data_IF_670450066098
#
_entry.id   IF_670450066098
#
_cell.length_a   1.000
_cell.length_b   1.000
_cell.length_c   1.000
_cell.angle_alpha   90.00
_cell.angle_beta   90.00
_cell.angle_gamma   90.00
#
_symmetry.space_group_name_H-M   'P 1'
#
loop_
_entity.id
_entity.type
_entity.pdbx_description
1 polymer ?
#
# COMPACT_ATOMS: atom_id res chain seq x y z
N UNK A 1 -1.34 -4.76 31.27
CA UNK A 1 -0.45 -6.17 30.21
C UNK A 1 -1.40 -5.84 29.40
N UNK A 2 -0.70 -6.04 27.79
CA UNK A 2 -1.27 -6.23 26.25
C UNK A 2 -2.15 -7.20 26.30
N UNK A 3 -3.36 -7.19 25.79
CA UNK A 3 -4.09 -8.07 25.59
C UNK A 3 -3.75 -8.63 23.70
N UNK A 4 -3.83 -9.77 23.09
CA UNK A 4 -4.10 -9.91 22.43
C UNK A 4 -4.93 -11.29 21.82
N UNK A 5 -5.40 -10.98 20.97
CA UNK A 5 -6.19 -12.28 20.38
C UNK A 5 -5.96 -12.68 18.60
N UNK A 6 -5.92 -13.69 18.44
CA UNK A 6 -5.50 -14.95 17.11
C UNK A 6 -6.74 -15.65 17.41
N UNK A 7 -7.74 -15.15 15.86
CA UNK A 7 -8.17 -16.49 15.40
C UNK A 7 -6.77 -17.69 14.46
N UNK A 8 -7.74 -18.62 14.64
CA UNK A 8 -6.59 -20.30 13.94
C UNK A 8 -7.86 -20.87 13.67
N UNK A 9 -7.49 -21.77 12.14
CA UNK A 9 -8.29 -22.62 12.13
C UNK A 9 -7.08 -23.34 10.74
N UNK A 10 -7.53 -24.68 9.97
CA UNK A 10 -6.42 -25.54 9.57
C UNK A 10 -6.12 -24.54 8.11
N UNK A 11 -4.75 -24.23 8.24
CA UNK A 11 -4.02 -23.77 7.13
C UNK A 11 -3.98 -22.08 7.15
N UNK A 12 -4.36 -21.40 8.11
CA UNK A 12 -4.32 -20.17 9.08
C UNK A 12 -4.06 -19.75 9.86
N UNK A 13 -3.05 -18.89 10.63
CA UNK A 13 -2.54 -18.45 11.72
C UNK A 13 -2.56 -17.28 12.07
N UNK A 14 -3.41 -16.88 12.82
CA UNK A 14 -3.60 -15.15 13.41
C UNK A 14 -4.92 -14.52 12.19
N UNK A 15 -4.99 -13.49 12.54
CA UNK A 15 -5.61 -12.33 12.48
C UNK A 15 -6.46 -11.64 12.95
N UNK A 16 -8.01 -10.50 12.77
CA UNK A 16 -8.66 -9.97 13.47
C UNK A 16 -9.64 -9.73 13.17
N UNK A 17 -10.44 -9.86 14.69
CA UNK A 17 -11.97 -10.13 14.55
C UNK A 17 -12.24 -9.12 13.43
N UNK A 18 -13.82 -9.24 12.81
CA UNK A 18 -14.13 -7.74 11.67
C UNK A 18 -15.43 -6.70 12.95
N UNK A 19 -15.59 -6.19 11.89
CA UNK A 19 -16.67 -5.21 12.13
C UNK A 19 -16.69 -4.84 13.42
N UNK A 20 -17.81 -4.41 14.78
CA UNK A 20 -17.85 -4.17 15.47
C UNK A 20 -17.03 -4.53 16.69
N UNK A 21 -16.26 -6.06 16.50
CA UNK A 21 -15.67 -6.84 17.56
C UNK A 21 -14.15 -6.88 17.51
N UNK A 22 -13.86 -5.87 16.26
CA UNK A 22 -12.57 -5.97 15.45
C UNK A 22 -11.24 -5.68 16.38
N UNK A 23 -11.47 -4.95 17.92
CA UNK A 23 -10.93 -4.12 18.70
C UNK A 23 -11.53 -4.37 19.86
N UNK A 24 -11.93 -5.51 20.40
CA UNK A 24 -12.94 -5.72 21.95
C UNK A 24 -11.79 -5.91 22.29
N UNK A 25 -10.80 -6.78 22.21
CA UNK A 25 -10.11 -6.70 23.35
C UNK A 25 -9.33 -6.26 23.48
N UNK A 26 -9.22 -5.02 23.45
CA UNK A 26 -8.24 -3.58 23.08
C UNK A 26 -9.49 -2.92 24.40
N UNK A 27 -10.67 -3.03 23.89
CA UNK A 27 -11.43 -2.55 25.00
C UNK A 27 -11.44 -2.97 26.62
N UNK A 28 -11.56 -4.41 26.47
CA UNK A 28 -11.19 -5.09 27.34
C UNK A 28 -9.82 -4.90 27.95
N UNK A 29 -8.93 -4.39 27.21
CA UNK A 29 -7.53 -4.32 27.79
C UNK A 29 -7.38 -2.60 28.25
N UNK A 30 -8.31 -1.61 28.18
CA UNK A 30 -8.80 -0.69 28.59
C UNK A 30 -8.91 -0.75 29.99
N UNK A 31 -10.16 -1.53 29.76
CA UNK A 31 -11.64 -1.58 30.92
C UNK A 31 -10.16 -2.11 32.36
N UNK A 32 -9.25 -3.31 31.83
CA UNK A 32 -8.78 -3.57 33.09
C UNK A 32 -7.25 -2.48 33.36
N UNK A 33 -6.58 -1.88 32.42
CA UNK A 33 -6.11 -0.92 32.63
C UNK A 33 -6.46 0.41 33.66
N UNK A 34 -7.76 0.74 33.36
CA UNK A 34 -8.74 1.91 33.92
C UNK A 34 -8.93 1.22 35.55
N UNK A 35 -9.25 0.31 35.82
CA UNK A 35 -9.69 -0.17 37.10
C UNK A 35 -8.33 -1.09 37.88
N UNK A 36 -6.69 -0.74 37.81
CA UNK A 36 -6.27 -1.48 38.03
C UNK A 36 -5.70 -2.71 38.49
N UNK A 37 -6.38 -3.35 37.12
CA UNK A 37 -5.55 -4.49 37.24
C UNK A 37 -4.37 -5.04 37.55
N UNK A 38 -3.72 -6.06 38.35
CA UNK A 38 -2.45 -6.28 38.64
C UNK A 38 -2.16 -7.80 37.87
N UNK A 39 -0.94 -7.43 37.16
CA UNK A 39 -0.46 -9.17 36.54
C UNK A 39 0.72 -8.42 36.77
N UNK A 40 1.60 -10.09 36.54
CA UNK A 40 3.44 -9.66 36.61
C UNK A 40 3.48 -10.60 35.40
N UNK A 41 3.05 -10.73 34.33
CA UNK A 41 2.54 -10.58 33.29
C UNK A 41 2.53 -9.85 32.56
N UNK A 42 3.43 -9.51 31.13
CA UNK A 42 3.08 -7.94 30.74
C UNK A 42 2.48 -8.38 29.13
N UNK A 43 1.90 -9.71 28.50
CA UNK A 43 1.07 -10.11 27.67
C UNK A 43 0.16 -11.50 27.91
N UNK A 44 -1.24 -11.30 27.18
CA UNK A 44 -2.25 -12.35 27.44
C UNK A 44 -2.21 -12.46 25.83
N UNK A 45 -2.13 -14.12 25.56
CA UNK A 45 -2.78 -14.11 24.30
C UNK A 45 -3.44 -15.20 24.09
N UNK A 46 -4.21 -14.80 23.61
CA UNK A 46 -6.11 -15.94 23.51
C UNK A 46 -6.12 -16.23 21.96
N UNK A 47 -5.79 -17.41 21.63
CA UNK A 47 -6.49 -17.99 20.19
C UNK A 47 -7.59 -18.80 20.43
N UNK A 48 -8.35 -18.44 19.30
CA UNK A 48 -9.60 -18.99 19.12
C UNK A 48 -9.46 -19.89 18.05
N UNK A 49 -9.63 -21.17 18.10
CA UNK A 49 -9.28 -22.48 17.44
C UNK A 49 -10.67 -22.53 17.38
N UNK A 50 -10.95 -22.65 15.67
CA UNK A 50 -12.32 -23.27 15.42
C UNK A 50 -12.72 -23.86 14.17
N UNK A 51 -13.12 -24.80 13.87
CA UNK A 51 -13.37 -25.18 12.06
C UNK A 51 -14.47 -24.13 11.41
N UNK A 52 -13.68 -23.93 10.10
CA UNK A 52 -14.10 -24.70 8.95
C UNK A 52 -12.93 -24.98 8.29
N UNK A 53 -12.62 -26.09 7.97
CA UNK A 53 -11.80 -26.80 7.08
C UNK A 53 -11.31 -26.59 5.60
N UNK A 54 -11.23 -25.69 5.60
CA UNK A 54 -10.59 -24.79 3.75
C UNK A 54 -8.88 -25.23 4.00
N UNK A 55 -8.90 -26.01 2.74
CA UNK A 55 -7.42 -26.50 2.93
C UNK A 55 -7.37 -25.97 1.75
N UNK A 56 -6.25 -24.78 0.98
CA UNK A 56 -5.74 -24.24 -0.11
C UNK A 56 -5.60 -25.45 -0.89
N UNK A 57 -6.32 -25.28 -2.20
CA UNK A 57 -5.94 -26.16 -3.30
C UNK A 57 -4.59 -26.47 -3.20
N UNK A 58 -3.79 -28.00 -3.16
CA UNK A 58 -2.43 -28.42 -3.07
C UNK A 58 -2.14 -28.74 -1.73
N UNK A 59 -2.55 -28.43 -0.89
CA UNK A 59 -2.27 -28.94 0.45
C UNK A 59 -2.59 -30.01 1.28
N UNK A 60 -2.84 -31.07 0.91
CA UNK A 60 -3.62 -32.44 1.39
C UNK A 60 -2.62 -33.06 2.39
N UNK A 61 -2.95 -32.71 4.09
CA UNK A 61 -2.77 -32.92 5.27
C UNK A 61 -2.53 -32.53 6.57
N UNK A 62 -2.51 -30.77 6.07
CA UNK A 62 -3.01 -29.78 7.46
C UNK A 62 -4.38 -29.86 7.86
N UNK A 63 -5.01 -30.77 7.43
CA UNK A 63 -6.29 -31.00 8.12
C UNK A 63 -6.24 -31.79 9.08
N UNK A 64 -5.68 -32.95 8.94
CA UNK A 64 -5.33 -33.89 9.68
C UNK A 64 -4.74 -33.68 11.34
N UNK A 65 -3.52 -32.79 10.43
CA UNK A 65 -2.69 -32.54 11.60
C UNK A 65 -3.28 -31.41 12.72
N UNK A 66 -4.46 -30.55 11.88
CA UNK A 66 -4.68 -29.28 12.27
C UNK A 66 -5.78 -30.07 13.64
N UNK A 67 -6.75 -31.14 13.34
CA UNK A 67 -8.09 -31.96 13.89
C UNK A 67 -7.07 -32.55 15.23
N UNK A 68 -6.28 -33.21 14.70
CA UNK A 68 -5.13 -33.73 16.07
C UNK A 68 -4.89 -32.82 16.87
N UNK A 69 -4.11 -31.21 16.70
CA UNK A 69 -4.07 -30.32 17.57
C UNK A 69 -5.33 -30.12 18.36
N UNK A 70 -6.56 -29.98 17.39
CA UNK A 70 -7.85 -29.23 17.50
C UNK A 70 -8.38 -29.94 18.96
N UNK A 71 -8.31 -31.87 19.22
CA UNK A 71 -8.48 -32.25 20.17
C UNK A 71 -7.67 -32.30 20.94
N UNK A 72 -6.78 -31.85 21.44
CA UNK A 72 -5.85 -31.52 22.24
C UNK A 72 -6.14 -30.14 23.17
N UNK A 73 -6.96 -29.41 22.48
CA UNK A 73 -7.29 -27.96 23.18
C UNK A 73 -8.43 -28.12 24.63
N UNK A 74 -8.41 -27.98 25.56
CA UNK A 74 -7.45 -26.12 25.81
C UNK A 74 -5.46 -26.28 25.79
N UNK A 75 -5.16 -25.47 24.99
CA UNK A 75 -3.53 -25.64 24.99
C UNK A 75 -3.29 -24.17 25.86
N UNK A 76 -1.95 -24.57 26.83
CA UNK A 76 -1.86 -23.05 27.64
C UNK A 76 -0.56 -23.28 28.25
N UNK A 77 0.36 -22.29 28.38
CA UNK A 77 1.84 -21.64 28.47
C UNK A 77 1.73 -20.47 29.17
N UNK A 78 2.11 -20.41 30.65
CA UNK A 78 2.51 -19.43 31.09
C UNK A 78 4.07 -19.38 31.56
N UNK A 79 4.81 -18.52 30.40
CA UNK A 79 5.83 -18.23 30.19
C UNK A 79 6.58 -17.06 31.21
N UNK A 80 7.27 -17.20 32.38
CA UNK A 80 7.63 -16.11 33.18
C UNK A 80 9.07 -15.67 32.66
N UNK A 81 9.81 -16.37 31.65
CA UNK A 81 11.01 -15.62 31.52
C UNK A 81 10.67 -14.21 30.52
N UNK A 82 9.86 -14.31 29.60
CA UNK A 82 9.31 -13.57 29.06
C UNK A 82 8.04 -13.08 29.11
N UNK A 83 7.68 -13.21 30.19
CA UNK A 83 5.90 -12.53 30.89
C UNK A 83 5.31 -12.74 30.08
N UNK A 84 4.83 -13.71 29.61
CA UNK A 84 4.02 -14.01 28.46
C UNK A 84 3.02 -15.20 29.00
N UNK A 85 1.91 -15.16 28.47
CA UNK A 85 0.96 -16.12 28.72
C UNK A 85 0.28 -16.18 27.18
N UNK A 86 -0.09 -17.44 26.99
CA UNK A 86 -0.27 -18.34 25.64
C UNK A 86 -1.93 -18.85 26.09
N UNK A 87 -2.77 -19.07 25.69
CA UNK A 87 -3.90 -19.45 25.76
C UNK A 87 -4.33 -20.14 24.64
N UNK A 88 -4.90 -21.46 24.23
CA UNK A 88 -5.79 -21.80 23.27
C UNK A 88 -6.77 -22.23 23.38
N UNK A 89 -7.93 -21.93 22.90
CA UNK A 89 -9.35 -22.52 23.51
C UNK A 89 -10.16 -22.99 21.79
N UNK A 90 -11.40 -23.54 22.27
CA UNK A 90 -11.81 -24.72 21.16
C UNK A 90 -12.72 -23.26 21.28
N UNK A 91 -13.52 -22.62 19.90
CA UNK A 91 -14.22 -21.71 19.30
C UNK A 91 -14.58 -21.80 18.76
N UNK A 92 -15.39 -23.28 18.22
CA UNK A 92 -16.30 -23.23 16.99
C UNK A 92 -17.74 -22.12 16.33
N UNK A 93 -17.83 -21.60 17.70
CA UNK A 93 -18.92 -20.69 17.82
C UNK A 93 -18.36 -19.22 16.01
N UNK A 94 -17.32 -19.12 16.43
CA UNK A 94 -16.51 -18.11 15.55
C UNK A 94 -16.59 -18.51 14.16
N UNK A 95 -16.45 -19.81 14.01
CA UNK A 95 -16.61 -20.27 12.10
C UNK A 95 -17.11 -19.83 11.24
N UNK A 96 -18.16 -19.29 11.29
CA UNK A 96 -19.22 -18.56 10.69
C UNK A 96 -18.65 -16.86 10.23
N UNK A 97 -18.09 -16.65 11.85
CA UNK A 97 -17.72 -14.89 11.23
C UNK A 97 -16.65 -14.69 10.85
N UNK A 98 -15.56 -15.48 11.01
CA UNK A 98 -14.19 -15.24 10.48
C UNK A 98 -14.38 -14.91 8.86
N UNK A 99 -14.72 -16.40 8.28
CA UNK A 99 -14.44 -16.86 7.00
C UNK A 99 -15.71 -16.46 6.03
N UNK A 100 -16.47 -15.37 6.38
CA UNK A 100 -18.30 -15.54 5.79
C UNK A 100 -17.94 -15.05 4.53
N UNK A 101 -17.14 -14.31 3.83
CA UNK A 101 -16.40 -13.99 2.51
C UNK A 101 -16.07 -15.17 1.58
N UNK A 102 -15.16 -16.53 2.36
CA UNK A 102 -14.82 -16.51 1.66
C UNK A 102 -15.39 -18.13 1.73
N UNK A 103 -16.51 -18.40 2.55
CA UNK A 103 -17.41 -19.73 3.02
C UNK A 103 -18.03 -19.62 1.01
N UNK A 104 -18.70 -18.69 1.00
CA UNK A 104 -19.32 -18.84 -0.90
C UNK A 104 -18.32 -19.26 -1.54
N UNK A 105 -17.59 -19.13 -2.16
CA UNK A 105 -16.00 -19.85 -2.31
C UNK A 105 -15.85 -21.26 -2.72
N UNK A 106 -15.87 -21.82 -1.05
CA UNK A 106 -15.78 -23.18 -0.56
C UNK A 106 -17.20 -24.05 0.04
N UNK A 107 -18.19 -23.21 -0.03
CA UNK A 107 -19.67 -23.62 0.76
C UNK A 107 -19.76 -25.34 0.11
N UNK A 108 -19.36 -25.88 -0.95
CA UNK A 108 -19.26 -26.96 -1.28
C UNK A 108 -18.56 -28.31 -1.03
N UNK A 109 -17.13 -27.43 0.39
CA UNK A 109 -16.07 -28.43 0.41
C UNK A 109 -16.89 -29.12 2.04
N UNK A 110 -17.57 -27.92 2.76
CA UNK A 110 -17.35 -28.56 4.40
C UNK A 110 -18.98 -27.77 4.73
N UNK A 111 -19.32 -28.27 5.65
CA UNK A 111 -20.90 -27.55 6.09
C UNK A 111 -20.60 -26.99 7.60
N UNK A 112 -20.75 -26.13 8.00
CA UNK A 112 -21.40 -25.32 9.13
C UNK A 112 -21.98 -25.84 9.89
N UNK A 113 -21.53 -26.61 10.80
CA UNK A 113 -23.45 -27.22 12.10
C UNK A 113 -23.88 -26.07 12.22
N UNK A 114 -25.21 -26.44 12.32
CA UNK A 114 -26.42 -25.44 12.24
C UNK A 114 -26.57 -24.75 13.39
N UNK A 115 -26.27 -24.50 14.68
CA UNK A 115 -25.65 -24.23 15.41
C UNK A 115 -24.91 -22.98 15.78
N UNK A 116 -24.34 -23.08 14.74
CA UNK A 116 -23.43 -22.33 14.71
C UNK A 116 -22.86 -20.79 13.44
N UNK A 117 -24.18 -21.13 12.70
CA UNK A 117 -24.49 -20.38 11.57
C UNK A 117 -25.28 -19.09 12.07
N UNK A 118 -24.82 -18.35 11.50
CA UNK A 118 -26.32 -16.76 11.96
C UNK A 118 -26.15 -16.59 13.15
N UNK A 119 -24.75 -16.72 14.16
CA UNK A 119 -24.50 -15.99 15.21
C UNK A 119 -24.58 -14.32 15.52
N UNK A 120 -25.24 -13.91 15.73
CA UNK A 120 -25.57 -12.58 16.47
C UNK A 120 -23.97 -11.77 17.04
N UNK A 121 -23.33 -10.60 16.49
CA UNK A 121 -22.25 -9.73 16.38
C UNK A 121 -22.51 -9.35 18.02
N UNK A 122 -23.27 -9.50 18.75
CA UNK A 122 -23.46 -9.06 20.34
C UNK A 122 -23.78 -10.57 21.12
N UNK A 123 -23.85 -11.64 20.59
CA UNK A 123 -23.90 -13.21 21.12
C UNK A 123 -22.39 -13.55 20.80
N UNK A 124 -21.61 -13.34 20.02
CA UNK A 124 -20.39 -13.62 19.71
C UNK A 124 -19.49 -12.85 20.60
N UNK A 125 -19.28 -11.26 20.95
CA UNK A 125 -19.12 -10.83 21.92
C UNK A 125 -19.25 -11.28 23.22
N UNK A 126 -20.01 -11.74 23.38
CA UNK A 126 -20.88 -12.40 25.09
C UNK A 126 -19.71 -13.52 25.05
N UNK A 127 -19.88 -14.53 24.09
CA UNK A 127 -19.28 -15.98 23.93
C UNK A 127 -17.25 -15.58 23.82
N UNK A 128 -16.86 -14.27 23.16
CA UNK A 128 -15.95 -14.19 23.24
C UNK A 128 -15.44 -13.60 25.03
N UNK A 129 -16.26 -13.26 25.66
CA UNK A 129 -16.00 -12.95 27.37
C UNK A 129 -15.91 -14.36 28.09
N UNK A 130 -16.59 -15.12 27.52
CA UNK A 130 -16.83 -16.11 28.02
C UNK A 130 -15.72 -16.97 27.37
N UNK A 131 -14.60 -16.46 26.93
CA UNK A 131 -13.57 -17.43 26.43
C UNK A 131 -12.38 -16.82 27.32
N UNK A 132 -12.42 -15.42 27.02
CA UNK A 132 -11.50 -15.08 28.47
C UNK A 132 -11.73 -14.86 29.71
N UNK A 133 -13.35 -15.51 30.49
CA UNK A 133 -12.99 -16.22 31.16
C UNK A 133 -12.32 -17.20 31.61
N UNK A 134 -12.92 -18.27 30.74
CA UNK A 134 -11.79 -19.47 30.95
C UNK A 134 -10.69 -19.66 30.56
N UNK A 135 -10.04 -18.73 29.56
CA UNK A 135 -8.59 -18.17 29.60
C UNK A 135 -8.48 -17.83 31.77
N UNK A 136 -9.08 -17.13 32.31
CA UNK A 136 -8.22 -16.80 33.33
C UNK A 136 -8.32 -17.70 34.38
N UNK A 137 -9.31 -18.31 34.16
CA UNK A 137 -9.71 -19.94 35.61
C UNK A 137 -8.15 -20.86 35.51
N UNK A 138 -8.16 -20.16 33.95
CA UNK A 138 -7.03 -21.85 33.22
C UNK A 138 -5.10 -21.05 33.96
N UNK A 139 -5.08 -20.07 33.32
CA UNK A 139 -4.19 -18.92 33.73
C UNK A 139 -4.17 -18.85 35.95
N UNK A 140 -5.47 -18.94 36.25
CA UNK A 140 -5.42 -19.20 37.75
C UNK A 140 -4.98 -19.93 38.57
N UNK A 141 -5.28 -21.06 37.81
CA UNK A 141 -4.89 -22.92 38.26
C UNK A 141 -3.42 -23.18 37.95
N UNK A 142 -2.81 -22.23 37.65
CA UNK A 142 -1.18 -22.19 37.18
C UNK A 142 -0.53 -21.40 37.57
N UNK A 143 -0.74 -20.21 38.22
CA UNK A 143 -0.21 -19.65 38.95
C UNK A 143 1.01 -20.01 40.10
N UNK A 144 1.97 -19.33 40.24
CA UNK A 144 2.83 -19.97 40.97
C UNK A 144 3.03 -19.21 42.51
N UNK A 145 3.71 -19.23 43.45
CA UNK A 145 3.71 -18.40 44.96
C UNK A 145 4.00 -16.45 44.58
N UNK A 146 4.93 -16.41 43.54
CA UNK A 146 5.75 -15.14 43.16
C UNK A 146 4.74 -14.70 41.97
N UNK A 147 3.97 -15.41 41.20
CA UNK A 147 3.32 -15.21 39.66
C UNK A 147 1.89 -13.98 40.59
N UNK A 148 1.86 -12.55 39.92
CA UNK A 148 0.34 -11.95 39.85
C UNK A 148 -0.24 -11.99 39.30
N UNK A 149 -1.48 -12.31 39.18
CA UNK A 149 -2.53 -12.14 38.34
C UNK A 149 -4.05 -11.91 38.99
N UNK A 150 -4.26 -10.60 39.23
CA UNK A 150 -5.79 -10.35 40.05
C UNK A 150 -6.91 -10.90 39.34
N UNK A 151 -7.15 -12.57 39.52
CA UNK A 151 -8.08 -13.15 38.76
C UNK A 151 -9.91 -12.53 39.22
N UNK A 152 -9.67 -12.33 40.61
CA UNK A 152 -10.87 -11.78 41.12
C UNK A 152 -11.31 -10.28 40.46
N UNK A 153 -11.07 -9.33 40.64
CA UNK A 153 -10.44 -8.24 39.69
C UNK A 153 -10.90 -8.36 38.02
N UNK A 154 -10.23 -9.20 37.32
CA UNK A 154 -10.31 -9.52 36.05
C UNK A 154 -11.52 -10.44 35.90
N UNK A 155 -12.19 -11.08 36.28
CA UNK A 155 -13.19 -12.01 36.66
C UNK A 155 -14.38 -11.06 36.47
N UNK A 156 -14.66 -10.22 37.53
CA UNK A 156 -15.69 -9.30 37.79
C UNK A 156 -15.48 -7.94 36.33
N UNK A 157 -14.67 -7.72 36.06
CA UNK A 157 -14.30 -6.47 34.92
C UNK A 157 -14.92 -7.26 33.81
N UNK A 158 -14.45 -8.89 33.31
CA UNK A 158 -15.11 -9.44 32.55
C UNK A 158 -16.76 -9.59 32.19
N UNK A 159 -17.39 -10.16 33.52
CA UNK A 159 -18.64 -10.46 33.99
C UNK A 159 -19.40 -8.80 33.60
N UNK A 160 -19.06 -7.99 34.58
CA UNK A 160 -19.64 -6.50 33.67
C UNK A 160 -19.40 -5.77 32.69
N UNK A 161 -18.49 -6.57 31.63
CA UNK A 161 -18.41 -6.10 30.16
C UNK A 161 -19.67 -7.09 29.79
N UNK A 162 -19.81 -8.24 30.38
CA UNK A 162 -20.55 -9.34 29.54
C UNK A 162 -21.72 -8.50 29.66
N UNK A 163 -22.26 -8.36 31.06
CA UNK A 163 -23.75 -7.81 31.17
C UNK A 163 -24.01 -6.47 30.51
N UNK A 164 -23.19 -5.74 29.63
CA UNK A 164 -23.28 -4.28 29.38
C UNK A 164 -23.90 -4.46 27.62
N UNK A 165 -22.82 -5.74 26.53
CA UNK A 165 -22.80 -6.08 25.34
C UNK A 165 -24.63 -6.13 24.94
N UNK A 166 -24.59 -5.25 23.82
CA UNK A 166 -25.97 -5.51 23.25
C UNK A 166 -25.14 -4.44 21.94
N UNK A 167 -26.12 -4.58 20.87
CA UNK A 167 -25.69 -4.10 19.45
C UNK A 167 -24.77 -2.48 19.58
N UNK A 168 -26.20 -2.00 20.44
CA UNK A 168 -25.66 -0.09 20.67
C UNK A 168 -24.23 -0.33 21.17
N UNK A 169 -23.92 -0.83 22.36
CA UNK A 169 -22.47 -0.91 22.80
C UNK A 169 -21.51 -1.40 21.96
N UNK A 170 -21.58 -2.53 21.71
CA UNK A 170 -20.69 -3.23 20.48
C UNK A 170 -20.15 -1.50 19.53
N UNK A 171 -21.03 -0.93 18.85
CA UNK A 171 -21.02 -0.39 17.70
C UNK A 171 -20.28 1.27 18.13
N UNK A 172 -20.63 2.06 19.76
CA UNK A 172 -20.35 2.37 20.32
C UNK A 172 -18.93 2.66 20.80
N UNK A 173 -18.58 1.42 20.79
CA UNK A 173 -17.31 1.39 21.16
C UNK A 173 -16.18 1.21 19.63
N UNK A 174 -16.04 0.36 18.93
CA UNK A 174 -16.08 0.12 17.87
C UNK A 174 -15.85 1.78 17.30
N UNK A 175 -16.94 2.76 17.20
CA UNK A 175 -16.96 3.81 16.98
C UNK A 175 -15.88 4.89 17.41
N UNK A 176 -15.73 4.50 18.24
CA UNK A 176 -14.83 5.74 19.73
C UNK A 176 -13.08 5.18 19.44
N UNK A 177 -12.94 3.43 19.35
CA UNK A 177 -11.63 2.90 18.81
C UNK A 177 -11.51 3.68 17.54
N UNK A 178 -12.29 3.37 16.58
CA UNK A 178 -11.57 4.25 14.95
C UNK A 178 -11.31 5.34 15.34
N UNK A 179 -12.06 6.35 15.82
CA UNK A 179 -11.34 7.78 15.78
C UNK A 179 -10.34 7.83 16.57
N UNK A 180 -9.69 7.02 17.46
CA UNK A 180 -8.83 7.05 18.32
C UNK A 180 -7.82 6.47 17.59
N UNK A 181 -8.04 5.07 16.93
CA UNK A 181 -6.85 4.71 15.88
C UNK A 181 -6.25 5.99 14.62
N UNK A 182 -7.34 6.49 14.19
CA UNK A 182 -7.25 7.61 12.85
C UNK A 182 -6.88 8.69 13.25
N UNK A 183 -7.02 9.22 15.15
CA UNK A 183 -6.17 10.40 15.58
C UNK A 183 -4.97 9.94 15.96
N UNK A 184 -5.05 8.37 16.41
CA UNK A 184 -3.15 8.22 16.32
C UNK A 184 -2.38 7.74 15.63
N UNK A 185 -2.92 7.51 14.26
CA UNK A 185 -2.27 7.57 13.38
C UNK A 185 -1.72 8.91 12.56
N UNK A 186 -2.72 9.47 12.37
CA UNK A 186 -2.60 11.04 12.01
C UNK A 186 -1.41 11.90 12.62
N UNK A 187 -1.38 11.41 14.39
CA UNK A 187 -0.38 12.11 15.10
C UNK A 187 0.69 11.66 15.08
N UNK A 188 0.91 9.98 14.15
CA UNK A 188 2.35 9.28 14.06
C UNK A 188 2.51 9.91 12.79
N UNK A 189 2.02 10.57 11.61
CA UNK A 189 1.88 10.92 10.68
C UNK A 189 2.73 11.63 10.39
N UNK A 190 1.92 12.57 11.42
CA UNK A 190 2.64 14.48 11.89
C UNK A 190 4.03 14.28 11.77
N UNK A 191 4.15 13.36 13.39
CA UNK A 191 5.66 13.34 14.53
C UNK A 191 6.54 13.19 13.07
N UNK A 192 6.62 12.04 12.37
CA UNK A 192 7.38 11.01 11.57
C UNK A 192 7.80 12.60 10.16
N UNK A 193 6.63 13.25 9.92
CA UNK A 193 6.96 14.40 8.89
C UNK A 193 7.78 15.66 9.58
N UNK A 194 7.40 15.71 10.74
CA UNK A 194 8.45 16.92 11.57
C UNK A 194 9.78 16.14 11.89
N UNK A 195 10.29 14.84 11.97
CA UNK A 195 11.52 14.44 12.01
C UNK A 195 12.08 14.63 10.95
N UNK A 196 11.24 14.45 9.74
CA UNK A 196 12.20 14.72 8.75
C UNK A 196 12.87 16.09 8.35
N UNK A 197 11.40 16.87 8.25
CA UNK A 197 11.84 17.90 8.56
C UNK A 197 12.77 18.93 8.86
N UNK A 198 12.92 18.33 9.90
CA UNK A 198 14.55 18.63 10.62
C UNK A 198 15.93 17.57 10.85
N UNK A 199 15.82 17.10 9.73
CA UNK A 199 16.88 16.08 9.34
C UNK A 199 17.45 16.87 8.19
N UNK A 200 18.87 16.94 8.30
CA UNK A 200 19.60 17.37 7.47
C UNK A 200 20.14 16.49 6.79
N UNK A 201 19.56 15.63 5.78
CA UNK A 201 20.37 14.45 4.95
C UNK A 201 20.97 14.94 3.70
N UNK A 202 22.10 14.23 3.27
CA UNK A 202 22.69 14.81 2.17
C UNK A 202 21.74 14.34 1.27
N UNK A 203 21.79 15.32 0.13
CA UNK A 203 20.84 15.28 -1.35
C UNK A 203 21.34 14.60 -2.55
N UNK A 204 22.16 13.25 -2.03
CA UNK A 204 22.81 12.53 -3.31
C UNK A 204 21.97 11.71 -4.23
N UNK A 205 20.99 11.42 -4.07
CA UNK A 205 20.35 10.20 -5.05
C UNK A 205 19.30 10.76 -6.02
N UNK A 206 19.73 10.25 -6.99
CA UNK A 206 18.90 10.59 -8.67
C UNK A 206 17.39 10.02 -8.21
N UNK A 207 16.73 10.69 -8.75
CA UNK A 207 15.14 10.39 -8.71
C UNK A 207 15.00 8.69 -9.49
N UNK A 208 14.03 7.98 -9.33
CA UNK A 208 14.05 7.23 -10.23
C UNK A 208 12.44 6.39 -10.27
N UNK A 209 11.31 6.93 -9.86
CA UNK A 209 9.91 7.09 -10.01
C UNK A 209 9.15 8.43 -9.29
N UNK A 210 8.08 8.53 -9.96
CA UNK A 210 7.38 9.33 -9.30
C UNK A 210 5.59 8.71 -9.70
N UNK A 211 5.03 8.28 -8.70
CA UNK A 211 3.16 7.92 -8.63
C UNK A 211 2.18 8.84 -7.91
N UNK A 212 1.14 8.39 -7.71
CA UNK A 212 0.38 9.03 -7.57
C UNK A 212 -0.88 8.41 -7.02
N UNK A 213 -1.08 8.01 -5.51
CA UNK A 213 -1.61 7.14 -4.63
C UNK A 213 -3.19 7.87 -4.22
N UNK A 214 -4.21 6.91 -4.64
CA UNK A 214 -5.18 7.33 -4.07
C UNK A 214 -5.75 6.83 -2.88
N UNK A 215 -6.72 7.90 -2.36
CA UNK A 215 -7.01 7.20 -1.13
C UNK A 215 -8.82 7.37 -0.88
N UNK A 216 -9.32 6.37 -1.04
CA UNK A 216 -11.08 6.30 -1.39
C UNK A 216 -11.78 7.31 -2.14
N UNK A 217 -10.90 7.12 -3.44
CA UNK A 217 -11.44 7.78 -4.58
C UNK A 217 -11.45 5.91 -5.24
N UNK A 218 -12.49 6.42 -6.71
CA UNK A 218 -12.13 5.35 -8.03
C UNK A 218 -11.02 4.82 -8.30
N UNK A 219 -10.56 3.37 -8.58
CA UNK A 219 -9.88 3.15 -9.36
C UNK A 219 -9.89 4.17 -10.87
N UNK A 220 -8.72 4.63 -11.00
CA UNK A 220 -8.18 5.08 -12.11
C UNK A 220 -8.59 6.86 -11.89
N UNK A 221 -9.00 7.29 -10.89
CA UNK A 221 -9.54 8.50 -10.57
C UNK A 221 -9.55 9.69 -11.33
N UNK A 222 -7.96 9.87 -11.61
CA UNK A 222 -6.95 10.65 -12.24
C UNK A 222 -6.26 10.69 -13.60
N UNK A 223 -7.04 9.57 -14.09
CA UNK A 223 -6.66 8.86 -15.38
C UNK A 223 -6.83 9.44 -16.18
N UNK A 224 -6.58 10.36 -17.55
CA UNK A 224 -5.11 9.39 -18.06
C UNK A 224 -4.06 10.85 -17.89
N UNK A 225 -4.23 11.67 -16.82
CA UNK A 225 -3.81 12.57 -16.95
C UNK A 225 -2.83 12.46 -16.06
N UNK A 226 -2.66 11.71 -14.37
CA UNK A 226 -1.90 11.67 -13.34
C UNK A 226 -0.73 10.46 -14.28
N UNK A 227 -1.03 10.10 -15.32
CA UNK A 227 -0.03 8.88 -16.07
C UNK A 227 0.43 9.66 -16.49
N UNK A 228 0.04 10.37 -17.44
CA UNK A 228 0.67 11.03 -18.65
C UNK A 228 1.53 12.56 -17.64
N UNK A 229 1.18 12.72 -16.82
CA UNK A 229 2.29 14.18 -16.26
C UNK A 229 2.99 13.41 -15.30
N UNK A 230 3.00 12.32 -14.46
CA UNK A 230 3.98 11.99 -14.30
C UNK A 230 4.89 11.58 -14.54
N UNK A 231 5.00 11.07 -15.74
CA UNK A 231 6.06 10.84 -16.69
C UNK A 231 6.89 12.05 -17.13
N UNK A 232 5.81 13.10 -17.19
CA UNK A 232 6.39 14.83 -17.83
C UNK A 232 7.24 15.02 -16.56
N UNK A 233 6.93 15.19 -15.58
CA UNK A 233 7.40 15.60 -14.19
C UNK A 233 8.97 14.78 -13.89
N UNK A 234 8.74 14.08 -13.72
CA UNK A 234 10.10 12.61 -13.39
C UNK A 234 10.96 12.79 -14.56
N UNK A 235 10.76 13.04 -15.62
CA UNK A 235 11.58 12.92 -16.82
C UNK A 235 12.57 14.77 -16.85
N UNK A 236 11.59 15.58 -16.53
CA UNK A 236 12.00 17.35 -16.56
C UNK A 236 12.97 16.77 -15.19
N UNK A 237 12.41 16.37 -14.13
CA UNK A 237 13.15 16.88 -12.81
C UNK A 237 14.75 15.75 -12.52
N UNK A 238 14.72 14.45 -13.35
CA UNK A 238 15.78 13.81 -13.97
C UNK A 238 16.68 14.40 -15.03
N UNK A 239 16.31 15.20 -15.50
CA UNK A 239 16.96 15.98 -16.80
C UNK A 239 17.60 17.65 -16.10
N UNK A 240 16.98 17.61 -15.12
CA UNK A 240 17.48 18.92 -13.92
C UNK A 240 18.56 18.51 -12.85
N UNK A 241 19.25 16.81 -13.01
CA UNK A 241 19.81 16.25 -11.76
C UNK A 241 19.14 16.71 -10.41
N UNK A 242 17.89 16.71 -10.49
CA UNK A 242 17.74 17.03 -9.77
C UNK A 242 17.14 15.90 -8.37
N UNK A 243 18.20 15.94 -7.28
CA UNK A 243 18.52 14.73 -5.73
C UNK A 243 17.79 15.02 -5.02
N UNK A 244 17.25 13.87 -4.22
CA UNK A 244 16.57 13.85 -3.30
C UNK A 244 17.60 13.12 -1.75
N UNK A 245 17.30 12.72 -0.66
CA UNK A 245 18.12 12.70 0.29
C UNK A 245 17.68 11.45 0.52
N UNK A 246 18.40 10.17 0.95
CA UNK A 246 18.08 8.99 1.25
C UNK A 246 17.20 7.93 0.03
N UNK A 247 15.95 8.52 -0.42
CA UNK A 247 15.29 7.85 -1.39
C UNK A 247 14.94 8.03 -2.66
N UNK A 248 14.62 7.66 -3.74
CA UNK A 248 14.63 7.75 -4.81
C UNK A 248 13.67 7.69 -5.50
N UNK A 249 12.33 7.46 -5.23
CA UNK A 249 10.98 7.55 -5.12
C UNK A 249 10.00 8.75 -4.53
N UNK A 250 9.40 9.16 -5.51
CA UNK A 250 8.40 10.53 -4.95
C UNK A 250 6.77 9.88 -5.21
N UNK A 251 6.32 9.69 -3.85
CA UNK A 251 4.92 9.62 -4.26
C UNK A 251 3.80 10.59 -3.58
N UNK A 252 2.79 10.98 -4.88
CA UNK A 252 1.77 11.85 -3.94
C UNK A 252 0.40 11.33 -3.35
N UNK A 253 0.26 11.41 -2.10
CA UNK A 253 -0.69 10.80 -1.70
C UNK A 253 -1.97 11.59 -1.77
N UNK A 254 -3.36 11.41 -2.60
CA UNK A 254 -4.46 12.11 -2.81
C UNK A 254 -5.51 11.55 -2.56
N UNK A 255 -5.71 12.39 -1.47
CA UNK A 255 -7.15 12.61 -0.71
C UNK A 255 -8.16 13.42 -0.56
N UNK A 256 -9.39 13.20 -0.51
CA UNK A 256 -10.40 14.25 -0.22
C UNK A 256 -9.93 15.32 0.89
N UNK A 257 -9.25 14.89 1.84
CA UNK A 257 -9.24 15.26 2.87
C UNK A 257 -7.26 15.60 3.46
N UNK A 258 -7.20 16.48 4.01
CA UNK A 258 -5.73 16.38 4.47
C UNK A 258 -5.84 15.37 5.39
N UNK A 259 -6.46 15.08 6.60
CA UNK A 259 -6.51 13.51 7.47
C UNK A 259 -6.39 12.37 6.44
N UNK A 260 -7.35 12.16 5.53
CA UNK A 260 -7.14 10.93 4.90
C UNK A 260 -5.76 10.48 4.10
N UNK A 261 -5.04 11.76 3.92
CA UNK A 261 -3.89 11.58 2.74
C UNK A 261 -2.94 11.34 4.43
N UNK A 262 -2.71 12.75 5.18
CA UNK A 262 -1.86 12.12 6.34
C UNK A 262 -1.87 10.40 6.71
N UNK A 263 -3.29 9.81 6.89
CA UNK A 263 -3.56 8.45 7.76
C UNK A 263 -2.72 7.43 6.47
N UNK A 264 -2.51 7.46 5.28
CA UNK A 264 -2.10 7.10 4.42
C UNK A 264 -0.35 7.16 3.86
N UNK A 265 0.08 8.03 4.16
CA UNK A 265 0.99 8.46 4.23
C UNK A 265 2.21 7.97 5.09
N UNK A 266 2.10 7.31 6.03
CA UNK A 266 3.18 6.63 6.43
C UNK A 266 3.89 5.62 6.16
N UNK A 267 5.58 6.14 5.56
CA UNK A 267 6.03 5.06 4.72
C UNK A 267 6.84 3.60 5.25
N UNK A 268 6.38 2.60 5.03
CA UNK A 268 6.35 1.52 5.44
C UNK A 268 8.73 0.92 4.78
N UNK A 269 8.97 1.75 3.94
CA UNK A 269 10.49 1.65 3.79
C UNK A 269 10.94 3.12 3.43
N UNK A 270 12.21 3.18 3.72
CA UNK A 270 13.25 4.62 3.40
C UNK A 270 13.38 4.81 2.24
N UNK A 271 13.33 3.96 0.93
CA UNK A 271 13.57 4.30 -0.32
C UNK A 271 12.91 4.98 -1.07
N UNK A 272 11.53 5.49 -0.17
CA UNK A 272 10.31 6.07 -1.00
C UNK A 272 9.49 7.18 -0.03
N UNK A 273 8.93 8.61 -0.16
CA UNK A 273 8.23 9.35 0.16
C UNK A 273 6.74 9.45 -0.23
N UNK A 274 5.89 10.20 0.59
CA UNK A 274 4.58 11.04 0.24
C UNK A 274 4.67 12.55 0.73
N UNK A 275 4.51 13.08 -0.36
CA UNK A 275 3.87 14.00 -0.51
C UNK A 275 2.41 14.14 -0.47
N UNK A 276 1.66 15.45 0.39
CA UNK A 276 0.45 14.98 0.43
C UNK A 276 -0.44 16.09 -0.48
N UNK A 277 -1.51 16.02 -1.20
CA UNK A 277 -2.13 16.79 -1.95
C UNK A 277 -4.20 16.30 -1.81
N UNK A 278 -4.42 17.31 -1.64
CA UNK A 278 -6.33 17.10 -1.57
C UNK A 278 -6.92 17.68 -2.93
N UNK A 279 -8.14 16.94 -2.97
CA UNK A 279 -8.72 17.00 -4.26
C UNK A 279 -9.86 17.41 -3.79
N UNK A 280 -10.91 18.39 -4.52
CA UNK A 280 -12.61 17.91 -4.39
C UNK A 280 -12.55 17.15 -5.58
N UNK A 281 -12.82 15.88 -5.23
CA UNK A 281 -12.92 15.01 -6.45
C UNK A 281 -14.62 15.30 -7.30
N UNK A 282 -15.48 15.61 -6.28
CA UNK A 282 -16.97 15.71 -6.86
C UNK A 282 -17.01 17.13 -7.88
N UNK A 283 -16.41 17.68 -7.13
CA UNK A 283 -16.04 19.28 -8.50
C UNK A 283 -15.60 19.05 -9.67
N UNK A 284 -14.15 17.94 -9.13
CA UNK A 284 -13.43 17.23 -10.55
C UNK A 284 -13.82 16.86 -11.32
N UNK A 285 -14.88 15.79 -11.51
CA UNK A 285 -16.37 15.23 -12.20
C UNK A 285 -17.00 15.84 -13.05
N UNK A 286 -17.29 16.94 -12.68
CA UNK A 286 -18.03 17.90 -13.46
C UNK A 286 -17.18 18.60 -14.30
N UNK A 287 -16.01 19.30 -14.25
CA UNK A 287 -15.04 20.12 -14.67
C UNK A 287 -15.04 19.36 -16.39
N UNK A 288 -14.79 20.22 -17.10
CA UNK A 288 -14.32 19.77 -18.51
C UNK A 288 -12.89 19.48 -18.55
N UNK A 289 -12.48 18.47 -19.69
CA UNK A 289 -11.11 17.63 -19.60
C UNK A 289 -10.09 18.59 -19.29
N UNK A 290 -10.52 19.70 -20.19
CA UNK A 290 -8.89 20.90 -19.91
C UNK A 290 -8.98 21.49 -18.71
N UNK A 291 -10.12 21.45 -17.34
CA UNK A 291 -9.88 22.12 -16.31
C UNK A 291 -9.64 20.96 -15.05
N UNK A 292 -10.09 19.44 -16.06
CA UNK A 292 -9.09 18.16 -15.45
C UNK A 292 -7.93 18.27 -15.40
N UNK A 293 -7.47 18.27 -16.67
CA UNK A 293 -5.96 18.44 -16.58
C UNK A 293 -5.42 19.48 -15.89
N UNK A 294 -5.87 20.74 -15.73
CA UNK A 294 -4.76 21.37 -14.74
C UNK A 294 -5.18 20.97 -13.18
N UNK A 295 -6.40 20.55 -13.28
CA UNK A 295 -6.55 20.15 -11.34
C UNK A 295 -5.34 19.01 -11.31
N UNK A 296 -5.70 18.18 -12.12
CA UNK A 296 -4.37 16.92 -12.05
C UNK A 296 -2.89 17.78 -11.66
N UNK A 297 -2.27 18.26 -12.96
CA UNK A 297 -1.22 19.34 -12.69
C UNK A 297 -0.76 19.96 -11.75
N UNK A 298 -1.94 20.63 -11.32
CA UNK A 298 -2.01 21.47 -9.96
C UNK A 298 -1.77 20.43 -8.40
N UNK A 299 -2.56 19.25 -8.73
CA UNK A 299 -2.69 18.20 -7.92
C UNK A 299 -1.20 17.25 -7.54
N UNK A 300 -0.16 17.15 -8.55
CA UNK A 300 0.92 16.90 -8.57
C UNK A 300 1.79 17.85 -8.08
N UNK A 301 1.98 19.36 -8.32
CA UNK A 301 2.43 20.58 -7.86
C UNK A 301 2.37 20.32 -6.67
N UNK A 302 1.47 20.24 -5.96
CA UNK A 302 0.78 20.71 -4.74
C UNK A 302 1.63 19.52 -3.73
N UNK A 303 1.44 18.35 -4.34
CA UNK A 303 2.52 16.94 -3.58
C UNK A 303 3.48 16.99 -3.62
N UNK A 304 4.13 17.34 -4.62
CA UNK A 304 5.61 17.72 -4.64
C UNK A 304 6.32 18.78 -4.54
N UNK A 305 5.91 19.77 -4.33
CA UNK A 305 5.57 21.03 -3.23
C UNK A 305 5.66 20.98 -2.10
N UNK A 306 5.26 19.63 -1.40
CA UNK A 306 4.76 19.45 -0.05
C UNK A 306 6.30 18.73 0.41
N UNK A 307 6.40 17.72 -0.11
CA UNK A 307 7.74 16.69 -0.06
C UNK A 307 9.26 17.64 -0.18
N UNK A 308 8.98 18.85 -1.04
CA UNK A 308 9.90 19.79 -1.35
C UNK A 308 10.05 20.83 0.07
N UNK A 309 9.27 20.83 0.89
CA UNK A 309 9.37 22.06 1.68
C UNK A 309 9.71 21.21 3.38
N UNK A 310 9.68 20.32 2.78
CA UNK A 310 9.65 19.05 4.05
C UNK A 310 11.42 18.62 4.08
N UNK A 311 11.54 18.10 2.92
CA UNK A 311 12.91 17.68 3.10
C UNK A 311 13.93 18.93 2.41
N UNK A 312 14.09 20.08 2.43
CA UNK A 312 14.60 21.21 2.14
C UNK A 312 15.17 21.21 0.79
N UNK A 313 14.15 20.42 -0.53
CA UNK A 313 14.74 20.18 -1.95
C UNK A 313 15.30 21.59 -2.57
N UNK A 314 15.88 21.52 -4.06
CA UNK A 314 15.75 22.85 -4.87
C UNK A 314 14.42 23.33 -5.33
N UNK A 315 13.87 23.95 -4.44
CA UNK A 315 12.24 24.78 -4.73
C UNK A 315 12.63 25.16 -6.03
N UNK A 316 13.72 26.07 -6.49
CA UNK A 316 14.05 26.88 -7.56
C UNK A 316 14.03 25.47 -9.00
N UNK A 317 14.47 24.68 -8.90
CA UNK A 317 13.73 23.33 -10.19
C UNK A 317 12.88 23.47 -10.45
N UNK A 318 12.28 22.89 -8.83
CA UNK A 318 11.04 22.48 -9.12
C UNK A 318 10.25 23.30 -9.49
N UNK A 319 9.90 25.00 -8.80
CA UNK A 319 9.37 26.42 -10.00
C UNK A 319 9.59 25.90 -11.06
N UNK A 320 10.74 26.28 -11.92
CA UNK A 320 11.12 25.65 -13.51
C UNK A 320 10.28 25.13 -13.92
N UNK A 321 10.52 23.84 -13.43
CA UNK A 321 9.92 22.78 -13.74
C UNK A 321 7.96 22.59 -13.77
N UNK A 322 7.64 23.24 -12.77
CA UNK A 322 5.95 23.44 -12.78
C UNK A 322 5.57 24.27 -13.61
N UNK A 323 6.74 25.74 -13.85
CA UNK A 323 6.04 26.84 -15.11
C UNK A 323 6.19 26.31 -16.21
N UNK A 324 7.45 25.11 -16.65
CA UNK A 324 7.41 24.58 -17.72
C UNK A 324 6.72 23.38 -18.41
N UNK A 325 5.90 22.44 -17.38
CA UNK A 325 4.93 21.82 -17.70
C UNK A 325 3.22 22.59 -17.73
N UNK A 326 2.96 23.99 -16.42
CA UNK A 326 1.87 24.45 -16.87
C UNK A 326 1.69 24.91 -18.24
N UNK A 327 2.86 25.66 -19.06
CA UNK A 327 3.17 26.22 -20.17
C UNK A 327 3.14 25.57 -21.09
N UNK A 328 3.43 24.19 -21.14
CA UNK A 328 3.63 23.03 -22.46
C UNK A 328 2.83 22.32 -22.42
N UNK A 329 2.02 22.08 -21.06
CA UNK A 329 1.39 20.70 -20.80
C UNK A 329 1.53 19.15 -21.22
N UNK A 330 0.75 18.71 -21.79
CA UNK A 330 0.96 17.47 -22.68
C UNK A 330 1.78 17.50 -24.01
N UNK A 331 2.16 18.53 -24.51
CA UNK A 331 3.07 19.11 -25.69
C UNK A 331 4.41 19.12 -25.07
N UNK A 332 4.97 19.06 -23.73
CA UNK A 332 6.14 18.77 -23.15
C UNK A 332 6.55 17.65 -24.01
N UNK A 333 7.79 17.82 -24.67
CA UNK A 333 8.63 16.87 -25.29
C UNK A 333 10.17 16.19 -24.53
N UNK A 334 9.31 14.96 -24.74
CA UNK A 334 10.68 14.14 -23.68
C UNK A 334 11.77 13.84 -24.23
N UNK A 335 13.09 13.76 -23.67
CA UNK A 335 14.10 12.80 -24.19
C UNK A 335 14.29 12.22 -23.60
N UNK A 336 14.55 10.46 -24.07
CA UNK A 336 14.64 9.41 -23.96
C UNK A 336 16.61 8.99 -24.24
N UNK A 337 16.95 9.35 -25.08
CA UNK A 337 18.13 9.30 -25.11
C UNK A 337 19.05 9.89 -26.45
N UNK A 338 20.27 10.45 -26.49
CA UNK A 338 20.99 10.93 -27.20
C UNK A 338 22.14 10.13 -27.45
N UNK A 339 22.29 10.06 -28.42
CA UNK A 339 23.80 9.05 -29.03
C UNK A 339 24.21 9.88 -30.15
N UNK A 340 25.96 9.50 -30.59
CA UNK A 340 26.29 10.62 -31.37
C UNK A 340 27.60 9.56 -31.68
N UNK A 341 28.20 10.22 -33.24
CA UNK A 341 29.36 9.59 -33.52
C UNK A 341 30.32 10.58 -34.46
N UNK A 342 31.29 10.50 -34.97
CA UNK A 342 31.60 11.55 -36.00
C UNK A 342 30.65 11.73 -37.09
N UNK A 343 30.08 11.83 -37.40
CA UNK A 343 29.00 12.50 -38.41
C UNK A 343 27.94 13.19 -38.06
N UNK A 344 27.48 12.42 -37.14
CA UNK A 344 25.44 12.47 -36.48
C UNK A 344 25.66 12.33 -35.04
N UNK A 345 24.53 13.18 -34.65
CA UNK A 345 24.02 13.05 -33.54
C UNK A 345 22.56 13.16 -34.07
N UNK A 346 22.20 11.38 -32.73
CA UNK A 346 20.93 11.35 -33.19
C UNK A 346 20.28 11.41 -31.49
N UNK A 347 19.30 12.23 -31.71
CA UNK A 347 18.21 12.89 -30.29
C UNK A 347 16.66 11.97 -30.57
N UNK A 348 16.74 11.02 -29.70
CA UNK A 348 15.13 10.48 -29.44
C UNK A 348 14.56 10.82 -28.72
N UNK A 349 13.54 11.50 -29.09
CA UNK A 349 12.39 12.02 -27.75
C UNK A 349 11.27 11.43 -28.26
N UNK A 350 9.94 11.79 -27.20
CA UNK A 350 8.75 11.48 -27.38
C UNK A 350 7.62 12.02 -26.58
N UNK A 351 6.50 12.50 -26.49
CA UNK A 351 5.39 13.21 -25.88
C UNK A 351 4.98 11.87 -25.37
N UNK A 352 4.78 12.44 -23.95
CA UNK A 352 3.74 11.36 -22.67
C UNK A 352 2.16 11.34 -23.63
N UNK A 353 1.38 10.43 -23.61
CA UNK A 353 0.11 9.96 -24.00
C UNK A 353 -0.49 9.03 -23.33
N UNK A 354 -1.53 8.83 -23.12
CA UNK A 354 -2.53 7.73 -22.66
C UNK A 354 -2.17 6.02 -22.82
N UNK A 355 -2.39 5.29 -22.30
CA UNK A 355 -2.19 3.37 -22.86
C UNK A 355 -2.95 3.43 -24.24
N UNK A 356 -3.67 4.31 -24.44
CA UNK A 356 -4.70 4.04 -25.26
C UNK A 356 -4.46 4.69 -26.52
N UNK A 357 -3.90 6.10 -26.63
CA UNK A 357 -3.31 6.58 -27.34
C UNK A 357 -2.15 6.56 -28.00
N UNK A 358 -0.65 5.82 -27.09
CA UNK A 358 0.25 5.28 -27.17
C UNK A 358 1.47 6.95 -27.39
N UNK A 359 2.42 6.53 -26.91
CA UNK A 359 3.32 7.53 -26.78
C UNK A 359 3.93 7.54 -28.30
N UNK A 360 4.02 8.85 -29.19
CA UNK A 360 5.20 8.89 -30.16
C UNK A 360 6.01 9.50 -30.21
N UNK A 361 6.86 8.38 -30.67
CA UNK A 361 8.26 8.71 -30.41
C UNK A 361 9.16 8.72 -31.84
N UNK A 362 10.06 9.75 -31.67
CA UNK A 362 10.91 10.41 -32.79
C UNK A 362 12.13 10.54 -32.56
N UNK A 363 13.04 10.15 -33.77
CA UNK A 363 14.46 10.55 -33.95
C UNK A 363 14.20 11.85 -34.51
N UNK A 364 15.15 12.37 -34.25
CA UNK A 364 15.55 13.69 -34.85
C UNK A 364 17.26 13.46 -34.64
N UNK A 365 17.26 13.84 -36.67
CA UNK A 365 18.75 13.11 -36.97
C UNK A 365 19.73 14.22 -36.94
N UNK A 366 20.47 14.68 -36.64
CA UNK A 366 21.42 16.26 -37.05
C UNK A 366 22.96 15.34 -37.33
N UNK A 367 22.86 16.23 -38.86
CA UNK A 367 24.03 15.92 -38.94
C UNK A 367 25.35 17.11 -38.90
N UNK A 368 26.28 16.49 -38.41
CA UNK A 368 27.37 17.78 -38.14
C UNK A 368 27.67 18.81 -38.59
N UNK A 369 28.11 17.88 -39.58
CA UNK A 369 28.80 18.56 -41.30
C UNK A 369 28.13 19.74 -41.31
N UNK A 370 26.72 19.73 -41.72
CA UNK A 370 25.61 21.07 -41.83
C UNK A 370 24.73 21.13 -41.13
N UNK A 371 24.88 21.02 -40.02
CA UNK A 371 24.18 20.84 -38.70
C UNK A 371 22.36 21.27 -38.84
N UNK A 372 21.94 20.31 -40.18
CA UNK A 372 20.46 19.89 -40.57
C UNK A 372 20.14 18.67 -39.81
N UNK A 373 19.31 18.97 -39.13
CA UNK A 373 18.34 18.33 -38.16
C UNK A 373 17.13 17.81 -38.88
N UNK A 374 17.12 16.08 -39.45
CA UNK A 374 15.51 16.05 -39.83
C UNK A 374 14.73 15.20 -38.94
N UNK A 375 13.69 15.88 -38.30
CA UNK A 375 12.61 14.61 -37.18
C UNK A 375 12.22 13.44 -38.51
N UNK A 376 11.88 12.58 -37.65
CA UNK A 376 10.62 11.47 -38.25
C UNK A 376 10.11 10.94 -37.02
N UNK A 377 8.93 10.43 -37.02
CA UNK A 377 8.42 9.66 -36.21
C UNK A 377 8.48 7.88 -36.84
N UNK A 378 9.04 7.70 -35.50
CA UNK A 378 9.68 5.73 -35.83
C UNK A 378 8.55 4.76 -35.20
N UNK A 379 7.29 5.33 -34.27
CA UNK A 379 6.69 4.26 -34.42
C UNK A 379 5.89 4.97 -32.78
N UNK A 380 4.97 4.44 -32.23
CA UNK A 380 4.29 4.55 -30.71
C UNK A 380 4.28 3.01 -29.71
N UNK A 381 4.70 3.72 -28.59
CA UNK A 381 4.84 2.89 -28.15
C UNK A 381 4.12 3.33 -26.19
N UNK A 382 3.68 2.65 -25.41
CA UNK A 382 3.16 2.94 -23.92
C UNK A 382 4.49 3.49 -23.46
N UNK A 383 4.34 4.60 -22.13
CA UNK A 383 5.51 5.16 -21.49
C UNK A 383 6.50 3.92 -20.71
N UNK A 384 5.68 2.69 -19.77
CA UNK A 384 6.73 1.29 -19.76
C UNK A 384 7.09 0.80 -20.30
N UNK A 385 7.08 0.89 -21.79
CA UNK A 385 7.04 -0.35 -22.99
C UNK A 385 8.46 0.58 -23.71
N UNK A 386 8.23 2.10 -24.14
CA UNK A 386 9.34 2.86 -24.35
C UNK A 386 10.70 2.10 -24.16
N UNK A 387 11.11 1.98 -22.51
CA UNK A 387 12.50 1.26 -22.06
C UNK A 387 12.38 -0.26 -22.90
N UNK A 388 11.74 -0.75 -22.65
CA UNK A 388 11.96 -2.25 -23.15
C UNK A 388 12.20 -2.31 -24.58
N UNK A 389 11.48 -1.55 -25.59
CA UNK A 389 11.53 -1.67 -26.64
C UNK A 389 12.69 -0.74 -27.74
N UNK A 390 13.18 0.02 -26.82
CA UNK A 390 13.97 0.49 -27.30
C UNK A 390 15.31 0.73 -26.32
N UNK A 391 15.84 -0.77 -25.73
CA UNK A 391 16.64 -1.32 -25.17
C UNK A 391 18.28 -0.62 -25.49
N UNK A 392 18.13 -1.69 -26.99
CA UNK A 392 19.49 -1.39 -27.56
C UNK A 392 19.45 -0.27 -28.90
N UNK A 393 20.46 0.70 -28.84
CA UNK A 393 20.22 1.73 -30.47
C UNK A 393 21.84 1.63 -30.51
N UNK A 394 22.07 1.01 -31.57
CA UNK A 394 23.86 1.37 -32.58
C UNK A 394 23.40 2.60 -33.25
N UNK A 395 24.03 3.45 -33.89
CA UNK A 395 24.42 4.70 -34.77
C UNK A 395 25.70 4.65 -35.26
N UNK A 396 25.71 3.93 -36.71
CA UNK A 396 26.76 4.12 -37.58
C UNK A 396 26.81 4.51 -38.37
N UNK A 397 27.64 5.05 -39.30
CA UNK A 397 27.67 6.07 -40.22
C UNK A 397 26.48 5.98 -41.48
N UNK A 398 25.84 5.08 -41.44
CA UNK A 398 24.96 4.25 -42.59
C UNK A 398 23.41 4.14 -41.57
N UNK A 399 23.54 3.50 -40.68
CA UNK A 399 22.66 3.17 -40.40
C UNK A 399 22.63 3.11 -38.86
N UNK A 400 21.05 3.18 -38.43
CA UNK A 400 20.08 3.28 -37.10
C UNK A 400 19.88 2.08 -36.70
N UNK A 401 20.01 1.23 -35.95
CA UNK A 401 19.71 -0.11 -35.34
C UNK A 401 19.06 0.00 -34.30
N UNK A 402 17.80 -0.27 -34.04
CA UNK A 402 16.75 -0.60 -32.51
C UNK A 402 17.20 -2.12 -32.24
N UNK A 403 17.32 -2.58 -31.16
CA UNK A 403 16.60 -3.60 -30.46
C UNK A 403 15.99 -3.90 -29.29
N UNK A 404 14.29 -3.84 -29.21
CA UNK A 404 14.02 -4.21 -27.89
C UNK A 404 14.82 -5.22 -26.96
N UNK A 405 14.46 -5.43 -25.90
CA UNK A 405 14.78 -6.27 -24.71
C UNK A 405 14.37 -8.03 -25.04
N UNK A 406 14.83 -9.00 -24.64
CA UNK A 406 14.90 -10.42 -24.94
C UNK A 406 14.19 -10.98 -23.49
N UNK A 407 14.08 -10.36 -23.07
CA UNK A 407 13.52 -10.93 -21.38
C UNK A 407 12.25 -11.13 -21.66
N UNK A 408 11.54 -12.10 -20.58
CA UNK A 408 10.30 -12.92 -20.58
C UNK A 408 9.35 -11.72 -20.77
N UNK A 409 9.51 -10.49 -19.73
CA UNK A 409 8.48 -9.65 -19.49
C UNK A 409 8.26 -8.36 -20.86
N UNK A 410 9.58 -8.13 -21.46
CA UNK A 410 9.28 -7.73 -22.39
C UNK A 410 8.54 -8.75 -24.04
N UNK A 411 8.73 -9.93 -23.66
CA UNK A 411 8.11 -10.78 -24.47
C UNK A 411 6.39 -10.82 -24.33
N UNK A 412 6.03 -10.13 -23.06
CA UNK A 412 4.45 -9.89 -22.56
C UNK A 412 4.43 -8.73 -22.94
N UNK A 413 5.21 -7.79 -22.86
CA UNK A 413 4.46 -6.72 -22.80
C UNK A 413 4.75 -5.77 -24.50
N UNK A 414 5.37 -6.38 -25.24
CA UNK A 414 5.58 -6.11 -26.37
C UNK A 414 5.82 -6.76 -27.62
N UNK A 415 4.14 -7.52 -27.48
CA UNK A 415 3.83 -8.70 -28.30
C UNK A 415 3.62 -7.88 -29.52
N UNK A 416 2.88 -6.85 -29.95
CA UNK A 416 2.63 -5.80 -30.64
C UNK A 416 3.79 -5.21 -31.55
N UNK A 417 5.16 -5.31 -30.95
CA UNK A 417 5.86 -4.07 -31.30
C UNK A 417 7.35 -5.23 -31.91
N UNK A 418 7.88 -4.39 -33.06
CA UNK A 418 8.75 -5.16 -33.92
C UNK A 418 10.13 -5.45 -32.67
N UNK A 419 10.58 -6.25 -32.85
CA UNK A 419 11.87 -6.79 -32.11
C UNK A 419 13.15 -6.14 -32.41
N UNK A 420 12.98 -5.83 -33.70
CA UNK A 420 14.31 -5.28 -33.97
C UNK A 420 14.21 -4.23 -35.39
N UNK A 421 14.45 -3.12 -35.44
CA UNK A 421 14.37 -2.03 -36.46
C UNK A 421 15.41 -1.41 -36.95
N UNK A 422 15.52 -1.16 -37.99
CA UNK A 422 16.68 -0.54 -39.13
C UNK A 422 16.72 0.81 -39.76
N UNK A 423 16.85 1.26 -39.63
CA UNK A 423 17.04 2.80 -40.30
C UNK A 423 18.52 3.26 -41.42
N UNK A 424 18.17 3.62 -42.29
CA UNK A 424 18.94 3.79 -43.40
C UNK A 424 18.60 5.58 -43.15
N UNK A 425 20.29 6.20 -42.78
CA UNK A 425 20.75 7.51 -42.72
C UNK A 425 20.23 8.46 -43.63
N UNK A 426 20.61 7.80 -44.98
CA UNK A 426 20.49 8.65 -45.97
C UNK A 426 18.75 8.92 -46.51
N UNK A 427 17.94 7.50 -46.30
CA UNK A 427 16.74 7.79 -46.20
C UNK A 427 15.97 8.99 -45.06
N UNK A 428 16.86 8.84 -44.27
CA UNK A 428 15.82 9.71 -43.30
C UNK A 428 16.46 11.23 -43.22
N UNK A 429 17.41 11.24 -44.15
CA UNK A 429 17.78 12.55 -44.42
C UNK A 429 17.50 13.29 -45.72
N UNK A 430 16.73 12.95 -46.33
CA UNK A 430 15.71 13.29 -47.30
C UNK A 430 14.75 13.76 -46.69
#
# INVERSE_FOLDING_TARGET
>A
MKIYLSPSTAGRYGGSLNRSLRNFDRFIQSQLDNLGFKSSFDELWLTLSYPPMYVLPGVIGIEIEHKKYYITFPYSRLNRRYKKIDITLKAPEFSEHFDKAEQTIYQHQFDIESQYKNIQEAELAQILVDKFLEAGEIINSKLKKNDVFDYDLFRRILLNIKHSINPYFLESISSKQSIQEENNRVKRAIELREKRKNSNLPKDKLLKDLRIYYVDLPKKALYPYDYQYTEIFLNLLIKKNFKCPQYNHLYVQVAKTLNDALMNSINIEDWYVYGLATIDFDNYLKQTEKEKENIVVQTIIDGLRDIAIIDDLDISIMNKIFSEVRLKGLDTELEYRTLENTYYKLKITYYSRSMEEQCPIYFNLTEKATNKTKRVQVGKADNSQINLWLQKINLTNKLIKVKSSDSIRAGVYLDDKPKEMVFEIAELLK
#
